data_IF_298069482212
#
_entry.id   IF_298069482212
#
_cell.length_a   1.000
_cell.length_b   1.000
_cell.length_c   1.000
_cell.angle_alpha   90.00
_cell.angle_beta   90.00
_cell.angle_gamma   90.00
#
_symmetry.space_group_name_H-M   'P 1'
#
loop_
_entity.id
_entity.type
_entity.pdbx_description
1 polymer ?
#
# COMPACT_ATOMS: atom_id res chain seq x y z
N UNK A 1 -17.62 7.43 -9.13
CA UNK A 1 -18.87 7.58 -8.72
C UNK A 1 -18.74 7.83 -7.05
N UNK A 2 -18.37 6.43 -6.58
CA UNK A 2 -18.16 6.73 -4.81
C UNK A 2 -17.34 7.96 -4.95
N UNK A 3 -16.28 7.98 -5.21
CA UNK A 3 -15.31 9.68 -4.89
C UNK A 3 -15.91 10.34 -4.91
N UNK A 4 -16.78 10.80 -5.86
CA UNK A 4 -17.59 11.96 -6.00
C UNK A 4 -18.55 12.28 -5.24
N UNK A 5 -19.00 10.97 -4.67
CA UNK A 5 -20.05 11.72 -3.22
C UNK A 5 -19.37 11.42 -2.20
N UNK A 6 -18.29 10.91 -1.62
CA UNK A 6 -17.17 11.91 -1.08
C UNK A 6 -17.03 12.97 -0.80
N UNK A 7 -16.29 13.35 -2.77
CA UNK A 7 -16.15 14.76 -2.02
C UNK A 7 -17.16 15.85 -2.29
N UNK A 8 -18.51 15.12 -2.48
CA UNK A 8 -19.79 15.94 -2.48
C UNK A 8 -20.33 16.00 -0.71
N UNK A 9 -20.03 14.82 -0.13
CA UNK A 9 -19.97 15.02 1.44
C UNK A 9 -19.79 16.08 1.88
N UNK A 10 -17.98 15.86 1.67
CA UNK A 10 -17.07 16.52 2.38
C UNK A 10 -17.60 18.10 2.03
N UNK A 11 -17.64 18.63 0.68
CA UNK A 11 -17.91 20.00 0.58
C UNK A 11 -19.36 20.93 1.23
N UNK A 12 -20.27 19.76 1.44
CA UNK A 12 -21.71 20.54 2.43
C UNK A 12 -21.25 20.13 3.83
N UNK A 13 -20.63 19.54 4.18
CA UNK A 13 -19.66 19.49 5.58
C UNK A 13 -18.15 20.99 5.58
N UNK A 14 -17.89 21.41 4.72
CA UNK A 14 -17.74 22.12 4.85
C UNK A 14 -18.08 23.63 5.48
N UNK A 15 -17.07 24.39 6.59
CA UNK A 15 -17.82 25.56 7.18
C UNK A 15 -17.02 26.74 7.15
N UNK A 16 -17.81 28.11 6.56
CA UNK A 16 -16.42 29.35 6.52
C UNK A 16 -15.59 29.30 8.39
N UNK A 17 -15.91 28.48 9.19
CA UNK A 17 -15.48 29.07 10.85
C UNK A 17 -14.17 28.36 10.66
N UNK A 18 -13.38 29.26 11.71
CA UNK A 18 -11.67 28.84 11.51
C UNK A 18 -11.66 27.66 12.34
N UNK A 19 -10.92 26.58 11.42
CA UNK A 19 -10.71 25.54 12.80
C UNK A 19 -9.04 25.80 13.30
N UNK A 20 -8.96 25.03 14.62
CA UNK A 20 -7.66 24.80 15.36
C UNK A 20 -7.02 23.52 15.62
N UNK A 21 -7.88 22.82 15.66
CA UNK A 21 -7.82 21.66 15.83
C UNK A 21 -8.87 20.45 15.25
N UNK A 22 -8.44 19.07 15.02
CA UNK A 22 -9.54 18.28 14.54
C UNK A 22 -9.38 16.89 15.22
N UNK A 23 -10.44 16.18 15.67
CA UNK A 23 -9.85 14.47 15.70
C UNK A 23 -10.25 13.63 14.36
N UNK A 24 -9.40 12.94 14.42
CA UNK A 24 -9.17 12.20 12.88
C UNK A 24 -9.82 10.56 13.44
N UNK A 25 -10.36 9.68 12.88
CA UNK A 25 -11.10 8.61 12.90
C UNK A 25 -10.81 7.90 12.12
N UNK A 26 -9.90 6.49 12.19
CA UNK A 26 -9.49 6.11 11.16
C UNK A 26 -10.09 4.52 11.44
N UNK A 27 -10.60 3.84 10.47
CA UNK A 27 -11.30 2.86 10.07
C UNK A 27 -11.00 1.96 8.95
N UNK A 28 -10.68 1.13 8.83
CA UNK A 28 -9.79 0.13 7.99
C UNK A 28 -9.94 -1.09 8.50
N UNK A 29 -9.12 -1.85 7.20
CA UNK A 29 -8.78 -3.38 7.58
C UNK A 29 -8.06 -3.54 8.32
N UNK A 30 -7.87 -4.70 9.38
CA UNK A 30 -6.43 -4.91 10.19
C UNK A 30 -5.83 -5.68 9.19
N UNK A 31 -4.55 -6.29 9.87
CA UNK A 31 -3.52 -7.11 8.96
C UNK A 31 -4.39 -8.81 8.91
N UNK A 32 -4.36 -9.03 6.93
CA UNK A 32 -4.68 -10.29 7.13
C UNK A 32 -3.83 -10.98 6.19
N UNK A 33 -4.36 -12.31 6.44
CA UNK A 33 -3.42 -13.02 6.12
C UNK A 33 -4.08 -14.10 4.98
N UNK A 34 -4.53 -14.42 4.13
CA UNK A 34 -5.18 -15.69 3.55
C UNK A 34 -4.47 -16.71 2.71
N UNK A 35 -5.45 -17.94 2.76
CA UNK A 35 -4.35 -18.53 1.53
C UNK A 35 -3.66 -18.42 0.37
N UNK A 36 -4.57 -16.89 -0.52
CA UNK A 36 -4.35 -16.64 -1.46
C UNK A 36 -3.98 -15.05 -1.61
N UNK A 37 -3.03 -14.42 -1.42
CA UNK A 37 -2.88 -13.09 -1.20
C UNK A 37 -2.54 -12.52 -2.56
N UNK A 38 -3.27 -11.63 -2.65
CA UNK A 38 -2.72 -10.71 -4.19
C UNK A 38 -2.28 -8.80 -4.03
N UNK A 39 -2.20 -8.32 -4.68
CA UNK A 39 -2.35 -6.73 -4.46
C UNK A 39 -2.79 -6.29 -3.76
N UNK A 40 -4.14 -6.58 -3.49
CA UNK A 40 -5.04 -5.83 -2.54
C UNK A 40 -4.73 -6.12 -1.27
N UNK A 41 -3.78 -7.13 -1.01
CA UNK A 41 -3.67 -7.86 0.18
C UNK A 41 -2.50 -6.86 0.76
N UNK A 42 -1.48 -6.86 -0.39
CA UNK A 42 0.11 -5.63 -0.03
C UNK A 42 -0.34 -4.72 0.07
N UNK A 43 -1.21 -4.00 -0.46
CA UNK A 43 -1.73 -2.37 -0.15
C UNK A 43 -2.58 -2.43 1.17
N UNK A 44 -3.03 -3.55 2.02
CA UNK A 44 -3.34 -3.24 3.09
C UNK A 44 -2.48 -3.96 4.23
N UNK A 45 -1.68 -4.97 3.84
CA UNK A 45 -0.95 -4.90 4.84
C UNK A 45 0.28 -4.29 4.68
N UNK A 46 0.83 -3.79 3.79
CA UNK A 46 1.40 -2.29 3.78
C UNK A 46 1.24 -1.06 4.85
N UNK A 47 -0.20 -0.69 4.78
CA UNK A 47 -0.79 0.02 5.30
C UNK A 47 -0.38 -0.42 6.85
N UNK A 48 -0.99 -1.39 7.17
CA UNK A 48 -1.06 -1.82 8.87
C UNK A 48 0.84 -2.01 9.16
N UNK A 49 1.51 -2.16 8.49
CA UNK A 49 2.84 -2.27 8.64
C UNK A 49 3.28 -0.66 9.26
N UNK A 50 3.21 -0.30 8.37
CA UNK A 50 3.26 1.18 8.57
C UNK A 50 2.60 2.40 10.02
N UNK A 51 1.18 1.40 10.23
CA UNK A 51 0.27 1.88 11.80
C UNK A 51 0.86 1.42 12.61
N UNK A 52 1.49 -0.17 12.38
CA UNK A 52 2.17 -0.55 13.93
C UNK A 52 3.56 0.55 13.75
N UNK A 53 4.32 0.76 12.70
CA UNK A 53 5.27 1.18 13.14
C UNK A 53 4.87 2.60 13.52
N UNK A 54 3.71 3.43 13.52
CA UNK A 54 3.47 4.90 13.92
C UNK A 54 3.12 4.29 15.53
N UNK A 55 2.64 3.54 16.17
CA UNK A 55 2.15 2.95 16.92
C UNK A 55 3.31 2.73 18.19
N UNK A 56 4.27 1.64 17.52
CA UNK A 56 5.68 1.66 18.07
C UNK A 56 6.49 3.13 18.36
N UNK A 57 6.69 4.05 17.20
CA UNK A 57 6.88 4.70 17.82
C UNK A 57 6.49 5.71 18.68
N UNK A 58 5.17 6.13 18.76
CA UNK A 58 4.37 6.97 19.48
C UNK A 58 4.24 6.27 20.98
N UNK A 59 3.96 5.16 21.17
CA UNK A 59 4.10 4.36 22.50
C UNK A 59 5.20 4.19 22.95
N UNK A 60 6.52 4.14 22.19
CA UNK A 60 7.91 3.78 22.80
C UNK A 60 8.30 5.32 23.12
N UNK A 61 7.99 6.43 22.47
CA UNK A 61 8.36 7.91 22.56
C UNK A 61 7.53 8.37 23.98
N UNK A 62 6.63 7.90 24.48
CA UNK A 62 5.72 8.42 25.83
C UNK A 62 6.25 7.56 26.77
N UNK A 63 6.74 6.31 26.47
CA UNK A 63 7.20 5.46 27.73
C UNK A 63 8.37 5.90 27.91
N UNK A 64 9.55 6.30 26.87
CA UNK A 64 10.82 7.07 27.28
C UNK A 64 10.88 8.28 28.03
N UNK A 65 9.84 8.90 27.11
CA UNK A 65 10.07 10.35 28.52
C UNK A 65 9.17 10.25 29.75
N UNK A 66 8.53 9.13 30.05
CA UNK A 66 8.02 8.75 31.66
C UNK A 66 9.19 8.41 32.54
N UNK A 67 10.09 7.47 31.67
CA UNK A 67 11.27 6.65 32.33
C UNK A 67 12.63 7.68 32.92
N UNK A 68 12.57 8.77 32.10
CA UNK A 68 13.27 9.73 32.11
C UNK A 68 12.71 10.53 33.06
N UNK A 69 11.85 10.88 33.37
CA UNK A 69 10.95 11.42 34.14
C UNK A 69 10.90 11.16 35.57
N UNK A 70 10.76 10.01 35.88
CA UNK A 70 11.24 9.17 36.83
C UNK A 70 12.34 8.90 37.42
N UNK A 71 13.69 9.31 36.81
CA UNK A 71 15.16 8.56 36.62
C UNK A 71 15.42 7.21 36.45
N UNK A 72 14.83 6.93 35.64
CA UNK A 72 14.78 5.31 35.25
C UNK A 72 15.98 5.47 34.66
N UNK A 73 17.15 4.49 34.95
CA UNK A 73 18.04 3.66 34.25
C UNK A 73 17.69 3.06 32.86
N UNK A 74 17.55 3.60 31.68
CA UNK A 74 16.54 2.60 30.43
C UNK A 74 17.95 2.52 29.44
N UNK A 75 18.01 1.81 28.67
CA UNK A 75 18.86 1.44 27.80
C UNK A 75 17.62 1.66 26.53
N UNK A 76 18.23 2.77 25.48
CA UNK A 76 17.54 3.32 24.45
C UNK A 76 17.49 1.67 23.72
N UNK A 77 16.10 1.72 23.37
CA UNK A 77 15.98 0.85 22.05
C UNK A 77 15.10 1.18 20.96
N UNK A 78 15.85 1.14 19.62
CA UNK A 78 14.86 1.98 18.77
C UNK A 78 14.00 0.61 18.48
N UNK A 79 12.80 0.70 18.86
CA UNK A 79 11.78 -0.50 17.70
C UNK A 79 11.57 -0.12 16.88
N UNK A 80 11.44 1.25 15.97
CA UNK A 80 10.80 1.52 15.03
C UNK A 80 11.87 0.68 13.99
N UNK A 81 13.06 0.53 14.06
CA UNK A 81 13.55 -0.17 13.37
C UNK A 81 13.67 -1.45 12.74
N UNK A 82 12.84 -2.68 13.52
CA UNK A 82 12.08 -3.69 13.38
C UNK A 82 11.32 -3.67 11.71
N UNK A 83 10.42 -3.06 12.01
CA UNK A 83 9.45 -2.88 10.48
C UNK A 83 10.26 -2.08 9.44
N UNK A 84 11.36 -1.42 9.62
CA UNK A 84 11.84 -0.43 8.71
C UNK A 84 12.02 -0.94 7.52
N UNK A 85 12.56 -2.41 7.70
CA UNK A 85 12.97 -3.08 6.55
C UNK A 85 12.34 -3.54 5.81
N UNK A 86 11.13 -3.66 5.70
CA UNK A 86 9.54 -4.30 5.32
C UNK A 86 9.00 -2.78 4.77
N UNK A 87 9.31 -1.93 5.07
CA UNK A 87 8.52 -0.56 4.90
C UNK A 87 9.72 -0.21 3.64
N UNK A 88 10.73 -0.72 3.84
CA UNK A 88 11.81 0.25 2.57
C UNK A 88 11.55 -1.15 1.69
N UNK A 89 11.50 -2.41 1.81
CA UNK A 89 11.55 -2.90 0.79
C UNK A 89 10.30 -2.48 -0.13
N UNK A 90 9.04 -2.43 -0.09
CA UNK A 90 8.17 -2.29 -0.30
C UNK A 90 7.98 -0.55 -1.17
N UNK A 91 8.43 0.41 -0.26
CA UNK A 91 8.21 1.91 -0.43
C UNK A 91 9.08 2.93 -0.90
N UNK A 92 10.40 2.11 -1.20
CA UNK A 92 11.61 3.42 -1.18
C UNK A 92 11.98 2.92 -2.85
N UNK A 93 12.79 3.53 -3.16
CA UNK A 93 13.26 3.38 -4.89
C UNK A 93 13.68 2.02 -5.06
N UNK A 94 13.48 1.16 -6.26
CA UNK A 94 13.64 -0.08 -6.55
C UNK A 94 13.45 -0.76 -5.48
N UNK A 95 12.46 -0.34 -4.65
CA UNK A 95 10.90 -1.23 -4.07
C UNK A 95 10.18 -2.14 -4.83
N UNK A 96 9.17 -3.01 -4.48
CA UNK A 96 8.23 -3.52 -4.44
C UNK A 96 7.36 -2.71 -5.67
N UNK A 97 6.87 -1.48 -5.00
CA UNK A 97 5.57 -0.59 -5.67
C UNK A 97 6.46 0.54 -7.13
N UNK A 98 7.62 0.30 -6.75
CA UNK A 98 8.57 1.07 -7.69
C UNK A 98 8.79 0.12 -9.10
N UNK A 99 9.40 -0.73 -8.70
CA UNK A 99 9.35 -1.99 -9.46
C UNK A 99 8.25 -2.12 -10.40
N UNK A 100 7.28 -2.45 -9.66
CA UNK A 100 5.86 -2.55 -10.25
C UNK A 100 5.37 -1.26 -11.68
N UNK A 101 5.78 -0.05 -10.82
CA UNK A 101 5.32 0.77 -11.51
C UNK A 101 6.49 1.30 -12.63
N UNK A 102 7.43 1.04 -13.04
CA UNK A 102 8.44 0.90 -13.85
C UNK A 102 8.58 -0.50 -14.76
N UNK A 103 7.80 -1.39 -14.56
CA UNK A 103 7.15 -2.74 -15.37
C UNK A 103 5.91 -2.27 -16.11
N UNK A 104 4.91 -1.57 -15.31
CA UNK A 104 3.91 -0.72 -15.83
C UNK A 104 4.03 -0.14 -17.22
N UNK A 105 5.66 0.31 -17.00
CA UNK A 105 5.55 1.81 -18.49
C UNK A 105 5.96 0.70 -19.45
N UNK A 106 6.44 -0.37 -19.39
CA UNK A 106 6.72 -1.70 -20.66
C UNK A 106 6.23 -2.18 -21.20
N UNK A 107 5.91 -1.88 -22.71
CA UNK A 107 4.51 -2.63 -23.20
C UNK A 107 4.52 -4.26 -23.53
N UNK A 108 5.62 -4.76 -23.41
CA UNK A 108 5.90 -6.14 -23.55
C UNK A 108 6.09 -6.94 -21.80
N UNK A 109 6.12 -6.10 -20.73
CA UNK A 109 6.34 -6.47 -19.33
C UNK A 109 5.36 -7.69 -19.14
N UNK A 110 5.48 -8.53 -18.08
CA UNK A 110 4.56 -9.07 -18.35
C UNK A 110 4.59 -9.78 -16.50
N UNK A 111 3.70 -10.32 -15.98
CA UNK A 111 4.24 -10.56 -14.61
C UNK A 111 5.43 -11.05 -13.86
N UNK A 112 5.42 -12.34 -14.85
CA UNK A 112 6.89 -13.33 -15.06
C UNK A 112 8.04 -12.02 -15.01
N UNK A 113 7.68 -10.64 -15.99
CA UNK A 113 9.21 -9.90 -15.76
C UNK A 113 9.13 -9.37 -14.34
N UNK A 114 8.04 -8.96 -13.85
CA UNK A 114 8.08 -8.30 -12.80
C UNK A 114 8.43 -9.10 -11.80
N UNK A 115 8.14 -10.45 -11.43
CA UNK A 115 8.55 -11.46 -10.91
C UNK A 115 10.42 -11.81 -10.57
N UNK A 116 10.66 -11.12 -11.97
CA UNK A 116 12.07 -11.59 -12.15
C UNK A 116 12.61 -10.86 -11.94
N UNK A 117 13.02 -9.56 -11.87
CA UNK A 117 13.11 -7.96 -11.55
C UNK A 117 13.11 -8.09 -10.21
N UNK A 118 11.79 -8.57 -9.27
CA UNK A 118 12.05 -8.27 -7.69
C UNK A 118 13.01 -9.22 -6.93
N UNK A 119 13.13 -10.65 -7.53
CA UNK A 119 14.23 -12.01 -7.45
C UNK A 119 15.95 -11.24 -6.98
N UNK A 120 16.51 -10.84 -9.01
CA UNK A 120 16.81 -9.98 -9.24
C UNK A 120 17.24 -9.03 -8.07
N UNK A 121 17.11 -8.34 -7.63
CA UNK A 121 16.72 -7.13 -6.91
C UNK A 121 16.72 -7.58 -5.58
N UNK A 122 16.12 -8.43 -4.80
CA UNK A 122 15.76 -8.31 -3.75
C UNK A 122 16.21 -9.89 -2.80
N UNK A 123 16.35 -10.88 -3.65
CA UNK A 123 16.24 -11.98 -3.04
C UNK A 123 18.17 -12.25 -2.66
N UNK A 124 18.14 -12.74 -1.10
CA UNK A 124 19.34 -12.97 -0.60
C UNK A 124 19.67 -11.43 -0.21
N UNK A 125 19.78 -10.37 -0.67
CA UNK A 125 20.09 -9.07 0.24
C UNK A 125 19.05 -8.26 1.20
N UNK A 126 17.74 -8.92 0.92
CA UNK A 126 16.70 -7.82 1.73
C UNK A 126 15.96 -8.96 2.51
N UNK A 127 16.09 -9.53 4.42
CA UNK A 127 16.19 -10.63 5.00
C UNK A 127 14.64 -10.28 4.95
N UNK A 128 13.47 -9.51 4.72
CA UNK A 128 12.39 -9.71 4.57
C UNK A 128 11.82 -10.51 3.45
N UNK A 129 12.59 -10.10 1.72
CA UNK A 129 12.32 -11.18 1.37
C UNK A 129 12.45 -12.50 0.88
N UNK A 130 11.75 -13.08 1.13
CA UNK A 130 11.59 -14.80 0.79
C UNK A 130 11.18 -15.17 -0.46
N UNK A 131 11.55 -16.40 -0.55
CA UNK A 131 10.72 -17.55 -1.68
C UNK A 131 9.62 -18.08 -1.07
N UNK A 132 8.77 -18.79 -1.87
CA UNK A 132 7.69 -18.93 -0.85
C UNK A 132 7.72 -20.50 -0.63
N UNK A 133 7.13 -20.92 0.71
CA UNK A 133 7.49 -22.40 0.89
C UNK A 133 6.28 -23.11 0.55
N UNK A 134 6.83 -24.21 -0.22
CA UNK A 134 5.59 -25.17 -1.10
C UNK A 134 4.64 -25.88 -0.03
N UNK A 135 3.48 -25.91 -0.37
CA UNK A 135 2.55 -26.37 0.55
C UNK A 135 1.80 -27.19 -0.28
N UNK A 136 1.36 -28.33 -0.12
CA UNK A 136 0.31 -28.95 -0.72
C UNK A 136 -1.44 -28.92 -0.82
N UNK A 137 -1.68 -28.54 -1.64
CA UNK A 137 -3.19 -27.96 -1.27
C UNK A 137 -3.05 -26.16 -1.18
N UNK A 138 -2.40 -25.74 -1.27
CA UNK A 138 -2.04 -23.78 -1.18
C UNK A 138 -1.72 -23.27 -2.70
N UNK A 139 -2.90 -21.97 -2.66
CA UNK A 139 -2.19 -21.58 -4.19
C UNK A 139 -1.01 -21.35 -4.35
N UNK A 140 -1.07 -20.90 -5.54
CA UNK A 140 0.03 -20.60 -6.14
C UNK A 140 0.48 -19.76 -5.37
N UNK A 141 2.12 -19.48 -5.03
CA UNK A 141 2.97 -17.92 -4.74
C UNK A 141 3.75 -17.82 -5.30
N UNK A 142 4.42 -16.40 -5.68
CA UNK A 142 5.72 -15.73 -6.50
C UNK A 142 6.78 -15.69 -5.59
N UNK A 143 6.22 -15.00 -4.40
CA UNK A 143 7.14 -14.26 -3.56
C UNK A 143 6.88 -14.39 -2.23
N UNK A 144 7.40 -14.27 -0.83
CA UNK A 144 6.73 -13.81 0.44
C UNK A 144 7.50 -13.01 1.07
N UNK A 145 6.93 -12.03 1.98
CA UNK A 145 7.76 -10.77 2.48
C UNK A 145 7.23 -11.39 4.10
N UNK A 146 7.98 -11.03 4.84
CA UNK A 146 8.09 -11.26 6.04
C UNK A 146 7.55 -9.82 6.97
N UNK A 147 6.83 -9.67 7.09
CA UNK A 147 6.09 -8.58 8.02
C UNK A 147 5.60 -8.80 9.44
N UNK A 148 5.30 -7.73 10.47
CA UNK A 148 5.67 -8.15 11.73
C UNK A 148 4.77 -8.61 12.38
N UNK A 149 4.01 -9.62 11.50
CA UNK A 149 2.74 -9.88 12.12
C UNK A 149 2.58 -11.77 11.48
N UNK A 150 4.13 -11.82 10.57
CA UNK A 150 4.28 -13.14 9.87
C UNK A 150 4.93 -12.88 8.56
N UNK A 151 5.08 -14.49 7.89
CA UNK A 151 5.25 -14.15 6.76
C UNK A 151 3.77 -14.64 5.64
N UNK A 152 4.44 -13.79 4.54
CA UNK A 152 2.81 -13.60 4.06
C UNK A 152 3.13 -14.20 2.32
N UNK A 153 2.76 -15.25 2.05
CA UNK A 153 2.69 -15.61 0.53
C UNK A 153 2.10 -14.49 -0.50
N UNK A 154 2.43 -13.94 -1.27
CA UNK A 154 1.71 -13.19 -2.81
C UNK A 154 1.83 -13.90 -3.96
N UNK A 155 0.67 -13.69 -4.39
CA UNK A 155 0.44 -14.14 -6.32
C UNK A 155 0.21 -13.13 -6.48
N UNK A 156 1.27 -12.88 -7.56
CA UNK A 156 1.34 -11.53 -8.85
C UNK A 156 0.53 -11.33 -9.71
N UNK A 157 -0.22 -12.26 -10.18
CA UNK A 157 -0.60 -12.87 -11.33
C UNK A 157 -1.92 -11.39 -11.42
N UNK A 158 -1.99 -10.86 -12.71
CA UNK A 158 -2.48 -9.83 -12.82
C UNK A 158 -2.18 -8.54 -12.27
N UNK A 159 -0.94 -8.28 -11.27
CA UNK A 159 -0.92 -7.33 -10.87
C UNK A 159 -0.55 -6.40 -11.79
N UNK A 160 0.16 -6.33 -13.16
CA UNK A 160 0.46 -5.39 -13.72
C UNK A 160 -1.05 -4.80 -14.63
N UNK A 161 -1.40 -5.59 -14.67
CA UNK A 161 -3.00 -5.22 -15.26
C UNK A 161 -3.94 -4.35 -14.50
N UNK A 162 -3.90 -5.24 -12.93
CA UNK A 162 -4.47 -3.89 -12.06
C UNK A 162 -3.58 -2.26 -11.47
N UNK A 163 -2.25 -2.82 -11.85
CA UNK A 163 -1.84 -0.96 -11.50
C UNK A 163 -2.27 -0.18 -12.74
N UNK A 164 -2.14 -0.93 -14.05
CA UNK A 164 -2.23 -0.62 -15.11
C UNK A 164 -3.63 -0.03 -15.30
N UNK A 165 -4.90 -0.75 -14.92
CA UNK A 165 -6.49 -0.07 -14.46
C UNK A 165 -6.67 0.32 -16.18
N UNK A 166 -6.31 -0.40 -17.35
CA UNK A 166 -6.56 -0.01 -19.03
C UNK A 166 -7.68 0.09 -18.92
N UNK A 167 -8.58 1.09 -19.40
CA UNK A 167 -10.08 1.43 -19.59
C UNK A 167 -10.05 1.92 -21.46
N UNK A 168 -10.75 1.31 -21.81
CA UNK A 168 -11.31 1.65 -23.32
C UNK A 168 -11.27 3.11 -23.83
N UNK A 169 -10.35 3.46 -24.10
CA UNK A 169 -10.71 5.19 -24.53
C UNK A 169 -12.03 5.58 -24.99
N UNK A 170 -12.23 4.54 -25.97
CA UNK A 170 -13.59 4.85 -26.84
C UNK A 170 -14.84 5.00 -26.02
N UNK A 171 -14.85 4.33 -25.17
CA UNK A 171 -16.24 4.17 -23.94
C UNK A 171 -15.86 5.21 -23.25
N UNK A 172 -14.61 5.63 -23.05
CA UNK A 172 -14.44 6.88 -22.06
C UNK A 172 -14.62 8.14 -22.79
N UNK A 173 -14.56 8.27 -23.84
CA UNK A 173 -15.01 9.55 -24.70
C UNK A 173 -16.85 9.63 -25.01
N UNK A 174 -17.45 8.31 -24.94
CA UNK A 174 -18.95 8.57 -24.85
C UNK A 174 -19.18 8.81 -23.28
N UNK A 175 -18.39 8.53 -22.64
CA UNK A 175 -18.72 8.52 -20.60
C UNK A 175 -18.81 10.10 -20.62
N UNK A 176 -17.26 10.67 -21.32
CA UNK A 176 -17.28 12.49 -21.20
C UNK A 176 -17.96 12.80 -21.89
N UNK A 177 -18.97 12.75 -23.07
CA UNK A 177 -20.16 13.58 -23.92
C UNK A 177 -21.30 13.18 -23.23
N UNK A 178 -21.44 12.11 -22.57
CA UNK A 178 -23.11 11.81 -21.93
C UNK A 178 -23.68 12.42 -21.65
N UNK A 179 -25.31 12.54 -21.94
CA UNK A 179 -26.43 13.55 -21.39
C UNK A 179 -26.96 13.85 -20.13
N UNK A 180 -26.05 12.96 -19.66
CA UNK A 180 -26.22 12.56 -17.93
C UNK A 180 -25.06 13.54 -17.59
N UNK A 181 -25.55 14.44 -16.92
CA UNK A 181 -24.35 15.22 -16.57
C UNK A 181 -23.65 14.56 -15.31
N UNK A 182 -23.68 13.69 -14.25
CA UNK A 182 -22.73 13.41 -13.43
C UNK A 182 -22.37 12.64 -14.15
N UNK A 183 -22.52 11.57 -15.28
CA UNK A 183 -21.60 11.17 -16.21
C UNK A 183 -20.10 11.22 -16.64
N UNK A 184 -20.92 12.57 -17.53
CA UNK A 184 -19.98 13.82 -17.85
C UNK A 184 -18.65 14.10 -16.94
N UNK A 185 -19.68 14.73 -15.65
CA UNK A 185 -18.51 15.16 -14.36
C UNK A 185 -17.46 13.84 -14.37
N UNK A 186 -17.68 12.77 -13.82
CA UNK A 186 -17.09 11.76 -13.11
C UNK A 186 -15.82 11.15 -14.24
N UNK A 187 -15.86 11.37 -15.35
CA UNK A 187 -15.08 10.63 -16.71
C UNK A 187 -14.70 12.54 -17.76
N UNK A 188 -14.10 13.82 -16.88
CA UNK A 188 -13.56 14.97 -17.61
C UNK A 188 -12.50 14.19 -18.46
N UNK A 189 -12.15 14.75 -19.43
CA UNK A 189 -10.88 14.51 -20.14
C UNK A 189 -9.68 14.91 -19.61
N UNK A 190 -8.78 14.21 -19.19
CA UNK A 190 -7.49 14.60 -18.86
C UNK A 190 -6.74 15.44 -19.45
N UNK A 191 -6.42 16.82 -18.82
CA UNK A 191 -5.75 17.89 -19.44
C UNK A 191 -4.50 17.50 -20.25
N UNK A 192 -4.28 18.04 -21.53
CA UNK A 192 -3.31 18.02 -22.56
C UNK A 192 -2.09 18.14 -21.79
N UNK A 193 -0.85 17.00 -21.92
CA UNK A 193 0.11 17.36 -21.35
C UNK A 193 1.07 18.36 -22.32
#
# INVERSE_FOLDING_TARGET
MFLWMVIRINEMLDTKNPRQFYIGVLDIAGFEIFDYNSMEQLCINFTNEKLQQFFNHTMFVLEQEEYKKEGIVWAFIDFGMDLAACIELIEKPLGIFSILEEECMFPKASDTSFKNKLYDQHLGKNKAFEKPKPAKGKAEAHFSLVHYAGTVDYNITGWLDKNKDPLNDSVLQLYGKSSVKLMATLYVAAPPE
#
